data_IF_641044180585
#
_entry.id   IF_641044180585
#
_cell.length_a   1.000
_cell.length_b   1.000
_cell.length_c   1.000
_cell.angle_alpha   90.00
_cell.angle_beta   90.00
_cell.angle_gamma   90.00
#
_symmetry.space_group_name_H-M   'P 1'
#
loop_
_entity.id
_entity.type
_entity.pdbx_description
1 polymer ?
#
# COMPACT_ATOMS: atom_id res chain seq x y z
N UNK A 1 10.18 11.96 -3.65
CA UNK A 1 9.08 11.50 -2.96
C UNK A 1 8.11 10.90 -4.39
N UNK A 2 8.45 9.09 -4.39
CA UNK A 2 7.30 8.47 -4.75
C UNK A 2 5.86 8.41 -4.04
N UNK A 3 5.17 8.14 -5.04
CA UNK A 3 3.82 7.83 -4.77
C UNK A 3 3.22 6.28 -4.81
N UNK A 4 3.06 5.64 -3.64
CA UNK A 4 2.62 3.94 -3.58
C UNK A 4 0.98 3.82 -3.72
N UNK A 5 0.74 3.20 -4.13
CA UNK A 5 -0.71 2.41 -4.25
C UNK A 5 -0.38 0.90 -3.74
N UNK A 6 -0.93 0.03 -2.78
CA UNK A 6 -0.95 -1.10 -2.20
C UNK A 6 -2.17 -1.45 -2.71
N UNK A 7 -1.97 -3.14 -3.76
CA UNK A 7 -3.08 -4.12 -4.50
C UNK A 7 -2.70 -5.23 -4.17
N UNK A 8 -3.75 -5.80 -3.07
CA UNK A 8 -3.45 -7.30 -2.91
C UNK A 8 -5.01 -7.58 -2.33
N UNK A 9 -5.22 -9.20 -2.32
CA UNK A 9 -6.20 -9.77 -1.94
C UNK A 9 -6.36 -10.36 -0.38
N UNK A 10 -5.64 -10.01 -0.11
CA UNK A 10 -5.31 -10.09 1.84
C UNK A 10 -5.09 -8.62 2.55
N UNK A 11 -6.25 -8.84 3.52
CA UNK A 11 -5.58 -7.42 4.39
C UNK A 11 -4.52 -7.19 5.33
N UNK A 12 -4.35 -8.79 5.77
CA UNK A 12 -2.98 -8.26 6.44
C UNK A 12 -1.81 -7.95 5.95
N UNK A 13 -1.79 -8.72 5.03
CA UNK A 13 -0.98 -8.28 3.55
C UNK A 13 -0.40 -7.06 3.44
N UNK A 14 -2.13 -6.16 3.01
CA UNK A 14 -1.72 -4.88 2.86
C UNK A 14 -1.47 -3.94 4.25
N UNK A 15 -2.17 -4.49 5.18
CA UNK A 15 -1.50 -3.72 6.51
C UNK A 15 0.24 -3.83 6.84
N UNK A 16 0.67 -4.88 6.68
CA UNK A 16 2.23 -5.72 6.71
C UNK A 16 2.92 -4.56 5.82
N UNK A 17 2.60 -4.32 4.30
CA UNK A 17 3.05 -3.49 3.90
C UNK A 17 2.96 -2.31 3.75
N UNK A 18 1.72 -1.49 4.48
CA UNK A 18 1.72 -0.25 4.88
C UNK A 18 2.67 0.36 5.63
N UNK A 19 2.92 -0.77 7.25
CA UNK A 19 3.97 -0.31 8.03
C UNK A 19 5.33 -0.16 7.53
N UNK A 20 6.11 -1.30 6.50
CA UNK A 20 7.05 -1.41 6.25
C UNK A 20 7.40 -0.07 5.19
N UNK A 21 6.40 -0.23 4.33
CA UNK A 21 6.66 0.98 3.13
C UNK A 21 6.60 2.79 3.69
N UNK A 22 5.71 2.46 5.02
CA UNK A 22 5.73 3.86 5.66
C UNK A 22 6.86 4.08 6.45
N UNK A 23 7.62 3.07 6.63
CA UNK A 23 8.81 3.90 7.15
C UNK A 23 10.13 4.63 6.69
N UNK A 24 9.61 4.65 5.16
CA UNK A 24 10.73 4.99 4.05
C UNK A 24 9.90 5.95 3.68
N UNK A 25 11.03 7.57 4.16
CA UNK A 25 10.48 9.15 4.27
C UNK A 25 10.60 9.37 2.61
N UNK A 26 11.20 8.47 2.18
CA UNK A 26 11.33 8.79 0.13
C UNK A 26 9.58 8.37 -0.16
N UNK A 27 9.03 7.44 0.42
CA UNK A 27 7.72 6.84 0.08
C UNK A 27 6.56 7.50 0.24
N UNK A 28 5.70 7.88 -0.17
CA UNK A 28 3.83 7.72 0.64
C UNK A 28 2.92 7.30 -0.14
N UNK A 29 2.49 6.52 0.89
CA UNK A 29 1.60 5.57 0.45
C UNK A 29 -0.03 6.31 0.06
N UNK A 30 -0.63 6.40 -1.04
CA UNK A 30 -2.14 6.81 -1.08
C UNK A 30 -2.79 6.44 -1.48
N UNK A 31 -3.44 4.74 -0.80
CA UNK A 31 -4.23 4.28 -0.85
C UNK A 31 -4.13 2.72 -0.76
N UNK A 32 -4.85 1.76 -0.71
CA UNK A 32 -5.08 0.18 -0.58
C UNK A 32 -6.27 -0.46 -1.50
N UNK A 33 -6.12 -1.16 -2.16
CA UNK A 33 -7.23 -1.64 -2.63
C UNK A 33 -7.30 -2.99 -2.48
N UNK A 34 -8.45 -3.72 -2.67
CA UNK A 34 -8.63 -5.38 -2.18
C UNK A 34 -8.51 -6.52 -3.36
N UNK A 35 -8.54 -5.46 -4.79
CA UNK A 35 -8.49 -5.94 -6.51
C UNK A 35 -8.39 -4.93 -7.21
N UNK A 36 -8.37 -5.77 -8.61
CA UNK A 36 -8.33 -4.58 -9.89
C UNK A 36 -9.51 -3.94 -10.16
N UNK A 37 -10.58 -4.05 -9.62
CA UNK A 37 -11.54 -2.88 -9.72
C UNK A 37 -11.72 -2.00 -9.35
N UNK A 38 -11.16 -1.87 -7.94
CA UNK A 38 -11.16 -0.61 -6.68
C UNK A 38 -9.67 0.34 -7.32
N UNK A 39 -8.86 -0.50 -8.30
CA UNK A 39 -7.68 0.10 -8.63
C UNK A 39 -7.84 1.66 -9.23
#
# INVERSE_FOLDING_TARGET
MIRVGIADDDALIRESLEILLGAHDDLKIVGSVANGEEA
#
